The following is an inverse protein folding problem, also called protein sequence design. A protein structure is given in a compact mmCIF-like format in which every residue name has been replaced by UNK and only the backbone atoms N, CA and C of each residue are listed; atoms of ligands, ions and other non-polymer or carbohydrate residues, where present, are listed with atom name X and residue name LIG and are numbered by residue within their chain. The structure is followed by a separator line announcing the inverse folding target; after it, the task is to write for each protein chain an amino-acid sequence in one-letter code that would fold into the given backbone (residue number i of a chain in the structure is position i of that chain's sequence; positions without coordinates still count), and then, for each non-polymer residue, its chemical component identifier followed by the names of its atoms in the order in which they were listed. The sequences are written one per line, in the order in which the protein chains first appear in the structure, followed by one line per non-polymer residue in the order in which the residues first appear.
data_IF_686188756567
#
_entry.id   IF_686188756567
#
_cell.length_a   1.000
_cell.length_b   1.000
_cell.length_c   1.000
_cell.angle_alpha   90.00
_cell.angle_beta   90.00
_cell.angle_gamma   90.00
#
_symmetry.space_group_name_H-M   'P 1'
#
loop_
_entity.id
_entity.type
_entity.pdbx_description
1 polymer ?
#
# COMPACT_ATOMS: atom_id res chain seq x y z
N UNK A 1 -35.88 -15.15 -16.04
CA UNK A 1 -35.67 -13.62 -14.96
C UNK A 1 -35.41 -13.09 -16.68
N UNK A 2 -35.37 -11.62 -16.94
CA UNK A 2 -35.18 -10.87 -17.76
C UNK A 2 -33.83 -10.76 -17.30
N UNK A 3 -32.68 -11.13 -18.26
CA UNK A 3 -30.72 -10.92 -18.76
C UNK A 3 -31.00 -9.17 -18.95
N UNK A 4 -31.06 -8.46 -17.92
CA UNK A 4 -30.91 -7.39 -18.47
C UNK A 4 -29.08 -6.81 -19.23
N UNK A 5 -29.37 -6.34 -20.21
CA UNK A 5 -28.01 -6.45 -20.81
C UNK A 5 -26.92 -5.55 -19.69
N UNK A 6 -25.73 -6.52 -19.97
CA UNK A 6 -24.53 -5.76 -19.17
C UNK A 6 -24.49 -4.20 -19.15
N UNK A 7 -24.37 -2.88 -18.53
CA UNK A 7 -24.07 -2.07 -18.59
C UNK A 7 -23.41 -1.29 -19.48
N UNK A 8 -23.67 -0.65 -20.49
CA UNK A 8 -22.75 -0.27 -21.69
C UNK A 8 -21.79 0.55 -21.01
N UNK A 9 -20.88 0.53 -22.10
CA UNK A 9 -19.75 1.18 -21.44
C UNK A 9 -19.80 2.83 -21.51
N UNK A 10 -20.59 3.53 -22.11
CA UNK A 10 -21.29 5.14 -22.10
C UNK A 10 -22.71 5.04 -20.86
N UNK A 11 -22.83 4.11 -20.25
CA UNK A 11 -23.31 4.37 -19.01
C UNK A 11 -22.66 4.26 -17.85
N UNK A 12 -21.44 3.20 -17.39
CA UNK A 12 -20.23 3.17 -16.84
C UNK A 12 -19.93 5.00 -16.55
N UNK A 13 -19.42 4.89 -18.10
CA UNK A 13 -18.82 6.65 -18.23
C UNK A 13 -19.73 7.64 -17.62
N UNK A 14 -20.62 8.08 -17.89
CA UNK A 14 -22.08 8.78 -17.57
C UNK A 14 -21.85 8.75 -15.38
N UNK A 15 -21.63 7.59 -15.23
CA UNK A 15 -21.69 7.13 -13.79
C UNK A 15 -20.65 7.29 -13.60
N UNK A 16 -19.68 7.36 -14.06
CA UNK A 16 -18.07 7.62 -13.38
C UNK A 16 -18.05 9.51 -12.70
N UNK A 17 -18.69 9.39 -11.24
CA UNK A 17 -18.11 10.30 -10.45
C UNK A 17 -16.45 10.66 -10.63
N UNK A 18 -16.27 11.97 -10.20
CA UNK A 18 -14.93 12.18 -10.58
C UNK A 18 -14.06 11.87 -9.00
N UNK A 19 -12.99 11.18 -9.24
CA UNK A 19 -12.53 10.92 -7.80
C UNK A 19 -11.91 12.09 -6.83
N UNK A 20 -12.35 11.66 -5.91
CA UNK A 20 -12.65 12.64 -4.40
C UNK A 20 -11.02 13.11 -4.34
N UNK A 21 -10.79 14.09 -4.74
CA UNK A 21 -9.51 14.81 -4.31
C UNK A 21 -9.03 14.62 -2.39
N UNK A 22 -8.81 14.02 -2.05
CA UNK A 22 -8.38 13.79 -0.18
C UNK A 22 -7.94 14.47 0.19
N UNK A 23 -6.35 14.76 -0.22
CA UNK A 23 -5.63 15.86 -0.46
C UNK A 23 -6.02 17.75 -0.28
N UNK A 24 -6.72 17.90 -1.22
CA UNK A 24 -7.23 19.13 -1.22
C UNK A 24 -8.45 19.00 0.01
N UNK A 25 -9.63 18.07 0.49
CA UNK A 25 -10.27 18.46 1.14
C UNK A 25 -9.69 17.99 2.77
N UNK A 26 -8.46 17.44 3.04
CA UNK A 26 -7.90 17.25 4.23
C UNK A 26 -7.02 18.50 4.36
N UNK A 27 -6.64 19.44 3.35
CA UNK A 27 -5.59 20.34 3.42
C UNK A 27 -6.51 22.05 3.70
N UNK A 28 -7.40 21.55 3.28
CA UNK A 28 -9.07 22.94 3.69
C UNK A 28 -9.00 22.44 4.79
N UNK A 29 -9.08 21.34 5.48
CA UNK A 29 -10.14 21.06 6.93
C UNK A 29 -8.71 21.57 7.42
N UNK A 30 -7.85 21.68 7.85
CA UNK A 30 -6.72 21.45 9.22
C UNK A 30 -6.62 23.23 8.81
N UNK A 31 -6.92 23.51 10.54
CA UNK A 31 -6.12 25.12 11.43
C UNK A 31 -4.83 25.36 10.92
N UNK A 32 -4.47 26.63 11.55
CA UNK A 32 -2.90 26.74 11.31
C UNK A 32 -2.32 25.92 12.42
N UNK A 33 -2.83 25.81 13.51
CA UNK A 33 -2.41 25.20 14.68
C UNK A 33 -1.91 23.52 14.49
N UNK A 34 -3.03 23.04 13.88
CA UNK A 34 -2.99 21.94 13.26
C UNK A 34 -1.91 21.54 12.48
N UNK A 35 -1.55 21.87 11.76
CA UNK A 35 -0.85 22.14 10.16
C UNK A 35 0.81 22.60 11.59
N UNK A 36 0.84 23.18 12.01
CA UNK A 36 2.18 23.50 13.09
C UNK A 36 2.36 21.95 14.31
N UNK A 37 0.87 21.31 14.65
CA UNK A 37 1.48 20.18 15.65
C UNK A 37 1.62 18.89 14.94
N UNK A 38 1.23 19.07 13.22
CA UNK A 38 1.85 17.82 12.38
C UNK A 38 2.92 18.02 12.25
N UNK A 39 3.49 19.78 12.05
CA UNK A 39 4.89 19.70 11.47
C UNK A 39 5.61 19.54 12.89
N UNK A 40 5.43 19.70 13.75
CA UNK A 40 6.36 19.68 15.14
C UNK A 40 6.29 17.81 15.32
N UNK A 41 5.15 17.24 15.11
CA UNK A 41 4.87 15.56 15.44
C UNK A 41 6.10 14.91 14.31
N UNK A 42 5.86 15.38 13.50
CA UNK A 42 6.70 14.97 12.10
C UNK A 42 8.43 14.93 11.98
N UNK A 43 8.46 16.32 12.84
CA UNK A 43 10.04 16.55 12.97
C UNK A 43 10.47 15.74 14.61
N UNK A 44 9.60 15.98 15.94
CA UNK A 44 10.22 15.37 16.66
C UNK A 44 9.91 13.92 16.91
N UNK A 45 9.02 13.51 16.14
CA UNK A 45 8.97 11.80 16.07
C UNK A 45 9.92 11.37 15.61
N UNK A 46 10.56 11.88 14.41
CA UNK A 46 11.43 10.95 14.26
C UNK A 46 12.50 10.11 15.01
N UNK A 47 12.88 9.14 14.53
CA UNK A 47 13.71 7.93 15.15
C UNK A 47 15.23 8.69 15.10
N UNK A 48 15.75 9.37 13.99
CA UNK A 48 17.08 10.10 14.24
C UNK A 48 16.86 11.18 15.25
N UNK A 49 15.79 12.06 15.10
CA UNK A 49 15.99 13.23 16.36
C UNK A 49 16.10 12.56 17.72
N UNK A 50 15.25 11.50 17.99
CA UNK A 50 15.56 10.75 19.49
C UNK A 50 16.68 9.97 19.86
N UNK A 51 17.41 9.50 19.04
CA UNK A 51 18.72 9.60 19.02
C UNK A 51 19.33 10.88 19.30
N UNK A 52 19.71 11.58 18.37
CA UNK A 52 20.71 13.00 18.60
C UNK A 52 20.12 13.42 19.67
N UNK A 53 19.15 14.01 20.51
CA UNK A 53 18.72 14.08 22.02
C UNK A 53 19.44 13.22 23.03
N UNK A 54 19.35 11.71 22.86
CA UNK A 54 19.65 11.24 23.79
C UNK A 54 21.44 11.40 23.46
N UNK A 55 21.61 11.07 22.90
CA UNK A 55 23.48 11.23 22.59
C UNK A 55 24.27 12.73 23.46
N UNK A 56 23.09 13.35 22.96
CA UNK A 56 23.16 14.75 23.12
C UNK A 56 23.62 15.01 24.85
N UNK A 57 22.52 14.06 25.30
CA UNK A 57 21.82 14.48 26.29
C UNK A 57 23.24 13.21 27.43
N UNK A 58 23.38 12.27 27.01
CA UNK A 58 24.59 11.11 27.68
C UNK A 58 25.82 12.25 27.42
N UNK A 59 26.61 12.73 26.47
CA UNK A 59 27.62 12.83 26.08
C UNK A 59 27.54 14.47 26.62
N UNK A 60 26.72 15.07 26.96
CA UNK A 60 26.93 16.32 28.02
C UNK A 60 27.19 15.79 29.28
N UNK A 61 26.54 15.06 30.22
CA UNK A 61 26.17 14.63 31.58
C UNK A 61 27.49 13.96 31.41
N UNK A 62 27.58 12.69 30.66
CA UNK A 62 29.01 12.32 30.90
C UNK A 62 30.28 13.07 30.85
N UNK A 63 30.35 14.15 29.89
CA UNK A 63 31.44 15.50 30.37
C UNK A 63 31.43 15.73 31.34
N UNK A 64 30.39 15.86 31.98
CA UNK A 64 30.12 17.29 33.08
C UNK A 64 30.47 16.05 34.30
N UNK A 65 30.13 14.94 34.39
CA UNK A 65 30.73 13.76 35.82
C UNK A 65 32.22 13.93 35.46
N UNK A 66 32.49 13.52 33.83
CA UNK A 66 33.98 13.24 33.82
C UNK A 66 35.10 14.50 34.32
N UNK A 67 34.69 16.00 34.33
CA UNK A 67 35.14 16.88 34.50
C UNK A 67 35.74 17.29 35.86
N UNK A 68 34.24 16.77 36.55
CA UNK A 68 34.03 17.07 37.87
C UNK A 68 34.65 16.01 38.81
N UNK A 69 34.57 14.60 38.46
CA UNK A 69 34.96 13.57 39.00
C UNK A 69 36.61 12.82 38.31
N UNK A 70 37.17 13.03 37.54
CA UNK A 70 38.25 13.33 37.07
C UNK A 70 39.23 13.96 37.00
N UNK A 71 40.09 14.93 38.61
CA UNK A 71 40.51 15.73 38.85
C UNK A 71 41.97 15.43 38.01
N UNK A 72 42.20 14.38 37.74
CA UNK A 72 43.54 14.21 36.98
C UNK A 72 43.43 14.71 35.28
N UNK A 73 42.09 14.95 34.55
CA UNK A 73 41.99 15.17 33.07
C UNK A 73 42.00 17.28 33.15
N UNK A 74 42.10 17.55 34.34
CA UNK A 74 41.90 19.21 34.58
C UNK A 74 41.16 19.80 34.24
N UNK A 75 39.90 19.34 33.78
CA UNK A 75 38.79 19.84 32.98
C UNK A 75 38.10 20.76 33.76
N UNK A 76 37.74 21.74 33.62
CA UNK A 76 36.54 22.78 34.53
C UNK A 76 35.15 22.04 34.32
N UNK A 77 34.25 21.86 34.99
CA UNK A 77 33.08 21.66 34.62
C UNK A 77 32.71 22.79 33.84
N UNK A 78 31.56 22.46 32.99
CA UNK A 78 31.23 23.59 32.23
C UNK A 78 30.20 24.13 33.17
N UNK A 79 29.14 23.34 33.86
CA UNK A 79 28.25 23.58 34.61
C UNK A 79 28.14 22.74 35.91
N UNK A 80 28.89 23.71 37.33
CA UNK A 80 28.56 23.54 38.25
C UNK A 80 27.30 23.47 38.78
N UNK A 81 27.07 22.31 39.87
CA UNK A 81 25.74 23.08 40.67
C UNK A 81 25.61 24.02 41.10
N UNK A 82 24.29 24.79 40.90
CA UNK A 82 23.07 23.82 40.52
C UNK A 82 22.61 23.45 39.31
N UNK A 83 23.40 24.42 38.00
CA UNK A 83 22.33 24.75 36.78
C UNK A 83 22.34 23.49 36.17
N UNK A 84 23.17 21.87 36.17
CA UNK A 84 22.35 20.68 36.01
C UNK A 84 21.05 20.46 36.07
N UNK A 85 20.41 20.62 37.18
CA UNK A 85 19.30 20.27 37.97
C UNK A 85 18.42 21.40 37.54
N UNK A 86 18.22 22.54 36.94
CA UNK A 86 17.35 23.57 36.13
C UNK A 86 17.42 23.12 35.12
N UNK A 87 18.61 23.04 34.26
CA UNK A 87 17.91 22.25 32.86
C UNK A 87 17.19 21.01 33.08
N UNK A 88 17.61 20.10 33.54
CA UNK A 88 16.69 18.90 33.85
C UNK A 88 15.36 18.93 33.98
N UNK A 89 15.06 20.23 35.09
CA UNK A 89 13.36 20.69 35.40
C UNK A 89 13.00 21.20 34.09
N UNK A 90 13.24 22.90 33.41
CA UNK A 90 13.09 22.73 32.15
C UNK A 90 12.57 22.10 30.87
N UNK A 91 13.95 20.90 31.01
CA UNK A 91 13.91 19.87 29.77
C UNK A 91 12.48 19.20 30.05
N UNK A 92 12.20 18.63 31.34
CA UNK A 92 11.15 17.58 31.84
C UNK A 92 9.80 18.77 31.60
N UNK A 93 9.32 19.92 31.71
CA UNK A 93 8.45 20.61 31.83
C UNK A 93 7.68 20.96 30.13
N UNK A 94 9.18 20.96 29.07
CA UNK A 94 8.85 21.06 27.72
C UNK A 94 8.20 19.63 27.07
N UNK A 95 8.98 18.60 28.04
CA UNK A 95 8.32 17.34 26.98
C UNK A 95 6.97 16.99 27.49
N UNK A 96 6.44 17.51 29.00
CA UNK A 96 5.39 17.45 29.22
C UNK A 96 4.05 17.61 28.43
N UNK A 97 4.72 19.43 27.70
CA UNK A 97 4.01 19.77 27.00
C UNK A 97 4.10 19.64 25.57
N UNK A 98 5.21 18.91 25.49
CA UNK A 98 5.29 18.04 24.00
C UNK A 98 4.31 17.02 23.65
N UNK A 99 4.04 16.19 24.73
CA UNK A 99 2.78 15.36 24.43
C UNK A 99 1.25 15.40 24.10
N UNK A 100 0.72 15.90 24.85
CA UNK A 100 -0.31 16.29 24.38
C UNK A 100 -0.06 16.81 22.89
N UNK A 101 0.74 17.86 22.54
CA UNK A 101 0.99 18.28 20.94
C UNK A 101 1.08 17.30 20.07
N UNK A 102 2.13 16.43 20.58
CA UNK A 102 2.18 15.21 19.65
C UNK A 102 1.53 14.81 19.32
N UNK A 103 0.61 14.09 20.34
CA UNK A 103 -1.05 13.26 20.64
C UNK A 103 -1.78 14.18 19.62
N UNK A 104 -2.13 15.47 19.44
CA UNK A 104 -2.60 15.89 18.42
C UNK A 104 -2.48 15.82 17.21
N UNK A 105 -0.90 15.97 16.84
CA UNK A 105 -0.97 15.37 15.36
C UNK A 105 -1.13 14.48 14.86
N UNK A 106 -0.53 13.47 15.98
CA UNK A 106 -0.68 11.40 15.55
C UNK A 106 -2.41 11.51 15.57
N UNK A 107 -3.46 12.32 16.10
CA UNK A 107 -5.03 11.84 15.59
C UNK A 107 -5.12 12.82 14.26
N UNK A 108 -4.28 13.72 13.88
CA UNK A 108 -4.92 14.58 12.86
C UNK A 108 -4.27 13.38 11.41
N UNK A 109 -3.11 12.93 11.53
CA UNK A 109 -2.55 12.33 10.79
C UNK A 109 -3.15 10.79 10.68
N UNK A 110 -3.15 10.35 11.98
CA UNK A 110 -4.27 9.33 11.74
C UNK A 110 -5.99 9.02 11.08
N UNK A 111 -6.51 10.50 11.63
CA UNK A 111 -7.51 10.83 10.66
C UNK A 111 -7.51 10.82 9.26
N UNK A 112 -6.38 11.49 8.27
CA UNK A 112 -5.91 11.53 7.60
C UNK A 112 -5.81 9.87 6.43
N UNK A 113 -4.66 9.11 7.72
CA UNK A 113 -4.85 7.96 6.84
C UNK A 113 -6.22 7.17 6.71
N UNK A 114 -7.03 7.25 7.78
CA UNK A 114 -8.07 6.58 7.67
C UNK A 114 -8.96 7.22 6.23
N UNK A 115 -9.45 8.39 6.27
CA UNK A 115 -9.86 8.55 5.01
C UNK A 115 -9.22 8.13 4.12
N UNK A 116 -8.06 8.27 3.67
CA UNK A 116 -7.22 7.48 2.62
C UNK A 116 -7.72 5.99 2.44
N UNK A 117 -7.66 5.18 3.26
CA UNK A 117 -8.19 3.80 3.39
C UNK A 117 -9.65 3.73 3.01
N UNK A 118 -10.58 4.25 3.15
CA UNK A 118 -11.27 4.84 3.12
C UNK A 118 -11.89 4.85 1.46
N UNK A 119 -11.48 5.21 0.73
CA UNK A 119 -11.57 5.89 -0.09
C UNK A 119 -10.75 4.30 -1.53
N UNK A 120 -9.99 4.55 -1.06
CA UNK A 120 -9.05 2.90 -1.59
C UNK A 120 -9.48 1.98 -1.72
N UNK A 121 -10.81 1.83 -0.81
CA UNK A 121 -11.67 0.68 -0.01
C UNK A 121 -12.94 1.14 -1.38
N UNK A 122 -12.97 2.34 -1.56
CA UNK A 122 -14.28 2.87 -2.17
C UNK A 122 -14.23 2.45 -3.89
N UNK A 123 -12.63 2.87 -4.15
CA UNK A 123 -12.18 2.62 -5.37
C UNK A 123 -11.72 1.10 -5.75
N UNK A 124 -11.41 0.34 -5.06
CA UNK A 124 -11.80 -0.86 -4.60
C UNK A 124 -12.92 -2.22 -5.10
N UNK A 125 -13.71 -1.57 -4.48
CA UNK A 125 -15.58 -1.48 -4.80
C UNK A 125 -15.70 -1.48 -6.10
N UNK A 126 -15.43 -0.23 -6.39
CA UNK A 126 -15.75 0.28 -8.12
C UNK A 126 -14.94 -0.20 -9.09
N UNK A 127 -13.98 -0.77 -8.53
CA UNK A 127 -12.92 -1.30 -9.88
C UNK A 127 -13.14 -3.18 -9.14
N UNK A 128 -13.73 -3.82 -8.51
CA UNK A 128 -14.40 -5.01 -8.32
C UNK A 128 -15.62 -4.90 -9.73
N UNK A 129 -16.35 -4.15 -9.19
CA UNK A 129 -17.37 -3.78 -10.46
C UNK A 129 -17.69 -3.47 -11.60
N UNK A 130 -16.19 -3.10 -11.93
CA UNK A 130 -15.90 -2.98 -13.26
C UNK A 130 -15.85 -4.30 -14.21
N UNK A 131 -15.15 -4.58 -13.25
CA UNK A 131 -14.41 -6.14 -13.74
C UNK A 131 -15.50 -7.10 -14.06
N UNK A 132 -16.77 -7.20 -12.80
CA UNK A 132 -17.56 -7.93 -12.88
C UNK A 132 -18.56 -7.72 -14.32
N UNK A 133 -18.38 -6.44 -14.82
CA UNK A 133 -19.40 -6.03 -15.66
C UNK A 133 -18.34 -6.42 -17.13
N UNK A 134 -17.03 -6.43 -17.42
CA UNK A 134 -15.95 -6.64 -17.90
C UNK A 134 -16.10 -8.06 -18.51
N UNK A 135 -16.24 -9.25 -17.56
CA UNK A 135 -16.36 -10.83 -17.12
C UNK A 135 -17.77 -10.88 -18.04
N UNK A 136 -19.13 -10.28 -17.61
CA UNK A 136 -20.31 -10.50 -18.13
C UNK A 136 -20.16 -10.54 -19.55
N UNK A 137 -19.65 -9.55 -20.13
CA UNK A 137 -19.10 -8.95 -21.49
C UNK A 137 -18.68 -9.98 -22.43
N UNK A 138 -17.73 -10.26 -22.01
CA UNK A 138 -16.63 -11.55 -22.03
C UNK A 138 -16.96 -12.60 -22.65
N UNK A 139 -18.09 -13.30 -21.16
CA UNK A 139 -19.11 -14.26 -21.41
C UNK A 139 -20.22 -14.75 -22.45
N UNK A 140 -20.85 -13.34 -22.90
CA UNK A 140 -21.85 -12.82 -23.72
C UNK A 140 -21.37 -12.89 -25.03
N UNK A 141 -19.80 -12.07 -25.07
CA UNK A 141 -19.11 -12.11 -26.33
C UNK A 141 -18.81 -14.02 -26.81
N UNK A 142 -18.17 -14.62 -25.96
CA UNK A 142 -18.13 -16.11 -26.44
C UNK A 142 -18.91 -16.68 -26.61
N UNK A 143 -20.14 -16.51 -26.04
CA UNK A 143 -21.55 -17.75 -26.26
C UNK A 143 -21.98 -17.40 -27.73
N UNK A 144 -22.00 -15.76 -28.13
CA UNK A 144 -22.41 -15.01 -29.40
C UNK A 144 -21.16 -15.92 -30.58
N UNK A 145 -20.00 -15.86 -30.01
CA UNK A 145 -19.09 -16.45 -30.87
C UNK A 145 -19.20 -18.15 -31.21
N UNK A 146 -19.67 -18.60 -29.99
CA UNK A 146 -19.85 -20.54 -29.84
C UNK A 146 -20.99 -20.51 -31.03
N UNK A 147 -22.34 -19.44 -30.76
CA UNK A 147 -23.30 -19.87 -31.84
C UNK A 147 -23.12 -19.62 -33.60
N UNK A 148 -22.46 -18.49 -33.84
CA UNK A 148 -21.57 -17.98 -34.58
C UNK A 148 -20.60 -19.67 -35.62
N UNK A 149 -19.93 -19.58 -34.43
CA UNK A 149 -19.06 -21.20 -35.06
C UNK A 149 -20.36 -22.60 -35.54
N UNK A 150 -20.96 -22.80 -34.72
CA UNK A 150 -22.13 -23.74 -34.69
C UNK A 150 -22.89 -23.49 -36.05
N UNK A 151 -23.23 -22.09 -36.23
CA UNK A 151 -23.87 -22.07 -37.32
C UNK A 151 -23.19 -22.37 -38.84
N UNK A 152 -21.98 -21.87 -38.74
CA UNK A 152 -20.62 -22.15 -39.62
C UNK A 152 -20.62 -23.58 -40.16
N UNK A 153 -20.98 -24.38 -39.04
CA UNK A 153 -20.51 -26.06 -39.29
C UNK A 153 -19.17 -26.18 -38.85
N UNK A 154 -18.80 -25.32 -38.15
CA UNK A 154 -17.07 -26.04 -37.42
C UNK A 154 -17.58 -26.29 -36.30
N UNK A 155 -16.59 -27.35 -35.98
CA UNK A 155 -16.24 -28.45 -34.96
C UNK A 155 -15.59 -27.31 -33.94
N UNK A 156 -16.21 -27.21 -32.44
CA UNK A 156 -15.77 -26.23 -31.49
C UNK A 156 -14.52 -26.91 -30.81
N UNK A 157 -14.18 -28.23 -31.43
CA UNK A 157 -13.08 -28.52 -30.78
C UNK A 157 -11.87 -27.54 -31.35
N UNK A 158 -11.71 -28.32 -32.33
CA UNK A 158 -10.69 -27.79 -33.47
C UNK A 158 -10.43 -25.74 -33.61
N UNK A 159 -11.01 -24.89 -32.90
CA UNK A 159 -11.13 -24.08 -32.62
C UNK A 159 -10.67 -23.22 -31.03
N UNK A 160 -11.00 -24.19 -30.32
CA UNK A 160 -11.00 -23.94 -28.97
C UNK A 160 -9.66 -24.40 -28.05
N UNK A 161 -8.69 -25.13 -29.04
CA UNK A 161 -7.55 -25.40 -28.74
C UNK A 161 -6.77 -23.86 -27.64
N UNK A 162 -7.23 -23.29 -27.07
CA UNK A 162 -6.65 -22.20 -26.32
C UNK A 162 -5.51 -22.90 -25.46
N UNK A 163 -3.93 -22.25 -25.88
CA UNK A 163 -3.28 -22.97 -24.78
C UNK A 163 -3.52 -22.44 -23.51
N UNK A 164 -3.74 -22.96 -22.57
CA UNK A 164 -4.24 -22.26 -21.12
C UNK A 164 -3.34 -21.53 -20.47
N UNK A 165 -3.65 -20.37 -20.21
CA UNK A 165 -2.23 -19.40 -19.78
C UNK A 165 -2.11 -19.92 -18.37
N UNK A 166 -0.47 -20.50 -18.46
CA UNK A 166 0.11 -20.66 -17.79
C UNK A 166 0.50 -19.52 -16.98
N UNK A 167 -0.03 -18.69 -16.15
CA UNK A 167 1.28 -17.85 -15.35
C UNK A 167 2.32 -17.94 -15.58
N UNK A 168 3.23 -16.54 -15.75
CA UNK A 168 4.59 -17.14 -15.25
C UNK A 168 4.82 -17.34 -13.47
N UNK A 169 5.78 -18.57 -13.31
CA UNK A 169 5.47 -18.79 -12.07
C UNK A 169 5.96 -17.23 -11.21
N UNK A 170 5.03 -17.15 -10.30
CA UNK A 170 5.63 -15.75 -8.86
C UNK A 170 7.13 -16.03 -8.60
N UNK A 171 8.33 -15.63 -8.48
CA UNK A 171 9.63 -15.37 -8.37
C UNK A 171 9.75 -16.14 -7.23
N UNK A 172 8.94 -16.52 -6.24
CA UNK A 172 8.95 -16.77 -5.19
C UNK A 172 8.04 -18.24 -5.14
N UNK A 173 7.63 -18.96 -6.03
CA UNK A 173 6.86 -19.77 -6.37
C UNK A 173 7.70 -20.99 -6.90
N UNK A 174 7.97 -22.17 -5.64
CA UNK A 174 8.52 -23.87 -6.20
C UNK A 174 7.63 -24.43 -6.89
N UNK A 175 7.89 -24.87 -7.95
CA UNK A 175 7.09 -25.74 -8.98
C UNK A 175 6.10 -26.75 -7.39
N UNK A 176 4.93 -26.58 -8.15
CA UNK A 176 3.85 -27.69 -6.87
C UNK A 176 4.56 -29.12 -7.36
N UNK A 177 4.90 -29.77 -7.25
CA UNK A 177 5.28 -31.63 -7.46
C UNK A 177 3.81 -32.09 -7.40
N UNK A 178 2.65 -31.71 -7.21
CA UNK A 178 1.31 -31.90 -7.61
C UNK A 178 0.40 -32.03 -8.70
N UNK A 179 1.23 -31.42 -9.53
CA UNK A 179 0.11 -31.23 -11.12
C UNK A 179 0.54 -32.01 -12.00
N UNK A 180 -0.16 -32.82 -12.35
CA UNK A 180 0.39 -34.49 -13.38
C UNK A 180 0.91 -33.84 -14.48
N UNK A 181 2.19 -34.19 -15.06
CA UNK A 181 2.66 -33.98 -16.52
C UNK A 181 1.31 -34.54 -17.19
N UNK A 182 1.06 -33.63 -17.84
CA UNK A 182 0.00 -33.76 -19.32
C UNK A 182 1.15 -34.54 -20.07
N UNK A 183 0.78 -35.78 -20.62
CA UNK A 183 0.95 -36.45 -21.44
C UNK A 183 0.30 -36.26 -22.85
N UNK A 184 1.47 -35.50 -23.23
CA UNK A 184 1.86 -35.33 -24.62
C UNK A 184 0.99 -37.20 -25.44
N UNK A 185 -0.55 -36.80 -25.75
CA UNK A 185 -1.13 -37.31 -26.28
C UNK A 185 -1.57 -37.36 -27.98
N UNK A 186 -0.78 -36.89 -28.68
CA UNK A 186 -1.78 -36.97 -30.10
C UNK A 186 -0.36 -37.57 -31.09
N UNK A 187 0.13 -38.18 -31.17
CA UNK A 187 0.81 -39.46 -32.48
C UNK A 187 -0.23 -40.73 -32.41
N UNK A 188 -1.33 -40.71 -33.24
CA UNK A 188 -1.67 -41.68 -34.18
C UNK A 188 -2.43 -40.92 -35.24
N UNK A 189 -2.33 -40.64 -36.10
CA UNK A 189 -2.77 -40.87 -37.43
C UNK A 189 -2.27 -40.49 -38.40
N UNK A 190 -1.60 -41.64 -39.07
CA UNK A 190 -0.61 -41.57 -40.13
C UNK A 190 -1.54 -42.36 -41.05
N UNK A 191 -2.16 -41.67 -42.29
CA UNK A 191 -2.64 -41.65 -43.59
C UNK A 191 -2.00 -42.95 -44.63
N UNK A 192 -3.19 -43.84 -44.52
CA UNK A 192 -2.66 -45.06 -45.51
C UNK A 192 -2.34 -44.20 -46.78
N UNK A 193 -1.08 -44.60 -47.21
CA UNK A 193 -0.35 -44.47 -48.51
C UNK A 193 -0.56 -45.16 -49.37
N UNK A 194 -1.41 -44.60 -50.86
CA UNK A 194 -1.84 -45.75 -51.85
C UNK A 194 -0.77 -46.17 -52.28
N UNK A 195 -0.82 -47.25 -53.51
CA UNK A 195 0.11 -47.80 -54.13
C UNK A 195 1.49 -48.99 -54.05
N UNK A 196 1.27 -50.18 -54.18
CA UNK A 196 1.23 -50.78 -55.30
C UNK A 196 0.22 -52.08 -55.52
#
# INVERSE_FOLDING_TARGET
MPHDAPLSLEQLRVSRKPLRDIKEEYENSLTRLDRLAVWITEKVGTMGFCLAIFVWTVGWTGYNIAATKITSLHWKPFDPFPAFVAYLLISNVIQILLMPLIMVGQNIQGRHSELRGENDFEVNCKAEKEIEVILMHLERQQDLLTQIVKAQGLKLDEALNIPTYNPPPRPNETPDKSEPADADGNAATMLPKRAE
#
